data_IF_337067685461
#
_entry.id   IF_337067685461
#
_cell.length_a   1.000
_cell.length_b   1.000
_cell.length_c   1.000
_cell.angle_alpha   90.00
_cell.angle_beta   90.00
_cell.angle_gamma   90.00
#
_symmetry.space_group_name_H-M   'P 1'
#
loop_
_entity.id
_entity.type
_entity.pdbx_description
1 polymer ?
#
# COMPACT_ATOMS: atom_id res chain seq x y z
N UNK A 1 21.45 5.82 -11.04
CA UNK A 1 20.71 6.46 -10.15
C UNK A 1 19.68 5.77 -9.17
N UNK A 2 19.80 6.15 -7.79
CA UNK A 2 19.09 5.55 -7.23
C UNK A 2 16.85 6.01 -7.09
N UNK A 3 15.90 5.59 -7.72
CA UNK A 3 14.71 5.95 -7.83
C UNK A 3 13.77 4.80 -7.09
N UNK A 4 12.84 5.43 -6.55
CA UNK A 4 11.57 4.84 -5.95
C UNK A 4 10.48 4.54 -6.46
N UNK A 5 9.41 3.51 -6.17
CA UNK A 5 8.66 3.47 -6.72
C UNK A 5 7.72 2.91 -5.56
N UNK A 6 6.60 4.14 -5.24
CA UNK A 6 5.45 4.31 -4.17
C UNK A 6 4.45 3.30 -4.50
N UNK A 7 4.37 2.31 -3.85
CA UNK A 7 2.80 1.36 -4.00
C UNK A 7 1.40 2.07 -3.12
N UNK A 8 1.05 2.93 -2.52
CA UNK A 8 0.79 2.96 -1.56
C UNK A 8 0.51 4.13 -1.27
N UNK A 9 0.18 5.54 -2.55
CA UNK A 9 -0.33 6.96 -1.63
C UNK A 9 -1.01 7.88 -1.81
N UNK A 10 -1.11 8.30 -0.58
CA UNK A 10 -2.27 9.08 -0.28
C UNK A 10 -2.13 10.43 -1.31
N UNK A 11 -2.18 10.85 -2.35
CA UNK A 11 -1.92 12.04 -3.28
C UNK A 11 -2.99 12.56 -4.11
N UNK A 12 -4.32 11.92 -3.46
CA UNK A 12 -5.52 12.56 -4.39
C UNK A 12 -6.14 13.27 -3.57
N UNK A 13 -6.64 14.38 -3.94
CA UNK A 13 -7.45 15.59 -3.12
C UNK A 13 -9.03 15.18 -2.98
N UNK A 14 -9.58 15.39 -1.93
CA UNK A 14 -10.94 15.12 -1.73
C UNK A 14 -11.70 13.06 -1.42
N UNK A 15 -10.66 12.54 -1.24
CA UNK A 15 -10.58 10.94 -0.94
C UNK A 15 -10.28 11.51 0.88
N UNK A 16 -11.33 10.79 1.88
CA UNK A 16 -10.62 10.37 3.32
C UNK A 16 -10.32 8.96 3.82
N UNK A 17 -9.44 9.20 4.30
CA UNK A 17 -8.94 8.43 5.19
C UNK A 17 -9.99 8.21 6.31
N UNK A 18 -10.04 6.41 6.79
CA UNK A 18 -10.81 6.60 8.05
C UNK A 18 -10.67 7.41 9.04
N UNK A 19 -11.56 8.34 9.48
CA UNK A 19 -11.30 9.24 10.88
C UNK A 19 -10.68 10.35 10.71
N UNK A 20 -10.15 10.41 9.49
CA UNK A 20 -9.58 12.10 8.97
C UNK A 20 -10.60 12.95 7.93
N UNK A 21 -10.24 14.31 8.07
CA UNK A 21 -11.39 14.80 6.98
C UNK A 21 -10.19 14.90 5.03
N UNK A 22 -11.05 14.41 3.98
CA UNK A 22 -10.33 14.79 2.86
C UNK A 22 -9.62 15.82 3.09
N UNK A 23 -8.36 15.56 2.02
CA UNK A 23 -7.03 16.05 1.83
C UNK A 23 -7.80 17.19 1.05
N UNK A 24 -6.93 18.35 0.70
CA UNK A 24 -7.25 19.74 0.20
C UNK A 24 -6.43 19.73 -1.42
N UNK A 25 -6.84 20.05 -1.85
CA UNK A 25 -5.68 20.16 -3.82
C UNK A 25 -4.45 20.36 -2.93
N UNK A 26 -4.12 21.73 -2.22
CA UNK A 26 -2.89 22.38 -1.65
C UNK A 26 -1.79 21.12 -1.31
N UNK A 27 -2.65 20.21 -0.41
CA UNK A 27 -2.17 19.84 0.25
C UNK A 27 -1.53 18.29 -0.54
N UNK A 28 -2.52 17.49 -1.28
CA UNK A 28 -2.06 16.50 -2.37
C UNK A 28 -0.64 17.61 -2.99
N UNK A 29 -1.08 18.02 -3.68
CA UNK A 29 0.47 18.89 -4.56
C UNK A 29 1.72 18.49 -3.61
N UNK A 30 1.40 19.39 -2.22
CA UNK A 30 2.47 19.46 -1.31
C UNK A 30 3.06 18.14 -1.23
N UNK A 31 2.22 16.97 -0.90
CA UNK A 31 2.56 15.63 -0.94
C UNK A 31 3.15 15.21 -2.27
N UNK A 32 2.69 15.45 -3.45
CA UNK A 32 3.34 15.10 -4.64
C UNK A 32 5.08 15.29 -4.56
N UNK A 33 4.92 16.69 -3.96
CA UNK A 33 6.16 17.11 -4.33
C UNK A 33 7.35 16.70 -3.31
N UNK A 34 6.74 16.28 -1.99
CA UNK A 34 7.40 15.55 -1.14
C UNK A 34 7.96 14.28 -1.66
N UNK A 35 6.97 13.12 -2.50
CA UNK A 35 7.37 12.44 -3.00
C UNK A 35 8.50 12.15 -4.10
N UNK A 36 8.11 13.71 -4.67
CA UNK A 36 9.01 13.84 -5.83
C UNK A 36 10.80 14.34 -5.79
N UNK A 37 10.57 14.95 -4.78
CA UNK A 37 11.70 15.27 -4.27
C UNK A 37 12.47 14.17 -2.97
N UNK A 38 11.76 13.24 -2.77
CA UNK A 38 12.45 11.28 -2.66
C UNK A 38 12.32 11.07 -3.25
N UNK A 39 12.95 11.38 -4.72
CA UNK A 39 12.98 11.29 -5.86
C UNK A 39 12.49 9.21 -6.51
N UNK A 40 10.94 9.71 -5.87
CA UNK A 40 10.12 8.71 -6.09
C UNK A 40 9.97 8.94 -7.85
N UNK A 41 9.43 8.05 -8.82
CA UNK A 41 9.51 8.24 -10.11
C UNK A 41 8.22 7.40 -10.74
N UNK A 42 7.43 6.24 -9.71
CA UNK A 42 6.38 6.24 -9.81
C UNK A 42 5.74 6.02 -8.41
N UNK A 43 4.05 6.48 -8.32
CA UNK A 43 3.79 6.40 -7.14
C UNK A 43 1.82 5.99 -7.63
N UNK A 44 1.89 5.20 -7.02
CA UNK A 44 0.35 4.17 -7.10
C UNK A 44 -0.88 5.37 -6.30
N UNK A 45 -1.21 5.89 -6.72
CA UNK A 45 -2.58 6.86 -6.12
C UNK A 45 -3.69 6.23 -5.86
N UNK A 46 -3.57 5.31 -4.58
CA UNK A 46 -4.08 4.56 -3.95
C UNK A 46 -4.98 4.29 -3.41
N UNK A 47 -6.46 5.81 -3.04
CA UNK A 47 -7.11 6.14 -2.09
C UNK A 47 -7.72 4.88 -1.35
N UNK A 48 -7.86 4.85 -0.43
CA UNK A 48 -9.09 4.25 0.34
C UNK A 48 -10.94 4.63 -0.40
N UNK A 49 -10.96 3.24 -0.80
CA UNK A 49 -12.88 2.85 -1.15
C UNK A 49 -13.40 2.89 -0.10
N UNK A 50 -15.11 3.66 -0.04
CA UNK A 50 -15.60 3.52 1.03
C UNK A 50 -16.94 3.26 0.06
N UNK A 51 -17.14 2.41 0.09
CA UNK A 51 -17.97 1.28 -0.32
C UNK A 51 -19.49 1.73 -0.06
N UNK A 52 -19.73 2.33 1.28
CA UNK A 52 -21.10 2.85 1.63
C UNK A 52 -21.25 4.54 1.31
N UNK A 53 -19.72 5.07 0.93
CA UNK A 53 -19.80 6.69 0.33
C UNK A 53 -19.65 6.78 -1.22
N UNK A 54 -19.36 5.59 -2.07
CA UNK A 54 -19.30 5.81 -2.97
C UNK A 54 -19.71 4.55 -3.90
N UNK A 55 -20.18 4.46 -5.30
CA UNK A 55 -20.29 3.12 -6.34
C UNK A 55 -18.86 3.06 -7.07
N UNK A 56 -18.67 1.81 -7.20
CA UNK A 56 -17.50 1.39 -7.88
C UNK A 56 -17.09 2.37 -9.07
N UNK A 57 -18.17 2.77 -10.04
CA UNK A 57 -18.14 3.46 -10.93
C UNK A 57 -17.60 4.69 -10.58
N UNK A 58 -18.43 5.79 -9.81
CA UNK A 58 -18.02 6.94 -9.40
C UNK A 58 -16.92 6.87 -8.97
N UNK A 59 -16.16 6.15 -7.77
CA UNK A 59 -15.34 6.06 -7.24
C UNK A 59 -13.94 6.12 -8.56
N UNK A 60 -14.03 5.31 -9.42
CA UNK A 60 -12.88 5.07 -10.72
C UNK A 60 -12.91 6.85 -11.80
N UNK A 61 -14.05 6.95 -11.95
CA UNK A 61 -14.24 7.87 -12.58
C UNK A 61 -13.81 9.20 -11.81
N UNK A 62 -13.96 9.83 -10.55
CA UNK A 62 -13.21 10.76 -9.76
C UNK A 62 -11.85 10.44 -9.58
N UNK A 63 -11.19 9.08 -9.35
CA UNK A 63 -10.05 8.81 -9.20
C UNK A 63 -9.35 9.15 -10.30
N UNK A 64 -9.85 8.83 -11.55
CA UNK A 64 -8.94 8.95 -12.83
C UNK A 64 -8.82 10.54 -12.93
N UNK A 65 -10.09 11.24 -12.76
CA UNK A 65 -9.99 12.54 -13.41
C UNK A 65 -9.05 12.81 -12.09
N UNK A 66 -9.02 12.95 -11.00
CA UNK A 66 -8.11 13.28 -10.33
C UNK A 66 -6.43 13.29 -10.38
N UNK A 67 -6.47 11.93 -10.84
CA UNK A 67 -5.10 11.61 -11.30
C UNK A 67 -4.86 12.47 -12.64
N UNK A 68 -5.49 12.81 -13.56
CA UNK A 68 -5.18 13.55 -14.82
C UNK A 68 -4.73 15.00 -14.28
N UNK A 69 -6.04 15.36 -13.41
CA UNK A 69 -5.38 16.72 -13.22
C UNK A 69 -3.80 17.02 -12.19
N UNK A 70 -3.83 16.12 -12.07
CA UNK A 70 -2.32 15.96 -11.15
C UNK A 70 -1.18 15.53 -11.86
N UNK A 71 -1.34 15.48 -12.63
CA UNK A 71 -0.16 14.67 -14.17
C UNK A 71 0.49 15.65 -14.37
N UNK A 72 0.47 17.07 -14.61
CA UNK A 72 0.84 18.38 -15.32
C UNK A 72 1.84 18.64 -13.86
N UNK A 73 1.06 18.79 -12.60
CA UNK A 73 2.20 18.77 -11.41
C UNK A 73 3.67 18.00 -10.97
N UNK A 74 2.98 16.76 -11.20
CA UNK A 74 3.68 15.42 -11.13
C UNK A 74 5.07 15.71 -12.04
N UNK A 75 4.86 16.13 -12.80
CA UNK A 75 5.78 16.19 -13.52
C UNK A 75 6.85 15.15 -14.40
N UNK A 76 7.97 14.70 -13.40
CA UNK A 76 8.88 13.96 -13.97
C UNK A 76 8.03 11.95 -13.02
N UNK A 77 7.61 12.55 -12.34
CA UNK A 77 6.74 11.44 -11.53
C UNK A 77 5.33 10.91 -11.96
N UNK A 78 5.66 9.47 -12.58
CA UNK A 78 4.37 8.70 -12.98
C UNK A 78 3.57 8.41 -12.29
N UNK A 79 2.22 8.77 -11.97
CA UNK A 79 1.25 8.58 -11.39
C UNK A 79 0.18 6.74 -12.12
N UNK A 80 0.18 5.82 -11.40
CA UNK A 80 -0.79 5.55 -11.85
C UNK A 80 -1.81 5.13 -10.84
N UNK A 81 -3.55 4.79 -11.15
CA UNK A 81 -4.73 3.95 -10.35
C UNK A 81 -3.87 3.19 -9.55
N UNK A 82 -4.68 2.97 -8.67
CA UNK A 82 -5.03 1.61 -7.20
C UNK A 82 -5.95 2.41 -6.09
N UNK A 83 -6.20 1.64 -5.69
CA UNK A 83 -7.19 1.72 -4.46
C UNK A 83 -6.52 0.63 -3.04
N UNK A 84 -6.91 1.27 -2.05
CA UNK A 84 -6.80 0.25 -0.92
C UNK A 84 -8.51 -0.01 -0.81
N UNK A 85 -8.78 -1.48 -0.30
CA UNK A 85 -9.99 -2.24 -0.73
C UNK A 85 -10.21 -2.49 0.77
N UNK A 86 -11.46 -2.40 1.72
CA UNK A 86 -12.13 -3.35 2.28
C UNK A 86 -12.16 -4.65 1.89
N UNK A 87 -11.33 -5.74 3.06
CA UNK A 87 -11.61 -7.51 2.74
C UNK A 87 -12.96 -7.81 2.20
N UNK A 88 -14.16 -7.14 3.29
CA UNK A 88 -15.44 -8.12 3.00
C UNK A 88 -15.95 -7.10 1.45
N UNK A 89 -15.57 -6.25 0.98
CA UNK A 89 -15.71 -6.03 -0.02
C UNK A 89 -15.28 -6.81 -1.18
N UNK A 90 -14.20 -6.78 -1.35
CA UNK A 90 -13.38 -7.89 -2.43
C UNK A 90 -13.91 -8.93 -2.43
N UNK A 91 -14.23 -9.68 -0.80
CA UNK A 91 -15.49 -10.54 -0.93
C UNK A 91 -16.94 -10.56 -1.71
N UNK A 92 -17.43 -9.39 -1.56
CA UNK A 92 -18.81 -9.84 -2.05
C UNK A 92 -18.84 -9.17 -3.17
N UNK A 93 -17.83 -8.67 -3.92
CA UNK A 93 -17.74 -8.19 -5.54
C UNK A 93 -16.43 -8.00 -6.25
N UNK A 94 -16.23 -9.29 -6.14
CA UNK A 94 -14.87 -9.72 -6.98
C UNK A 94 -14.61 -9.52 -8.64
N UNK A 95 -15.81 -9.36 -8.65
CA UNK A 95 -15.87 -9.02 -10.46
C UNK A 95 -15.48 -7.14 -10.67
N UNK A 96 -15.62 -6.55 -9.76
CA UNK A 96 -15.64 -5.28 -9.98
C UNK A 96 -14.22 -4.66 -9.27
N UNK A 97 -13.20 -6.00 -9.06
CA UNK A 97 -11.43 -5.53 -8.14
C UNK A 97 -10.66 -4.94 -9.51
N UNK A 98 -11.11 -5.71 -10.92
CA UNK A 98 -10.05 -5.27 -11.90
C UNK A 98 -9.58 -3.88 -11.81
N UNK A 99 -10.35 -2.77 -12.04
CA UNK A 99 -10.26 -1.51 -12.53
C UNK A 99 -9.71 -0.97 -11.49
N UNK A 100 -9.51 -2.09 -10.37
CA UNK A 100 -9.22 -1.31 -8.62
C UNK A 100 -7.82 -1.81 -8.49
N UNK A 101 -7.36 -2.44 -9.39
CA UNK A 101 -5.76 -2.54 -8.96
C UNK A 101 -4.59 -2.12 -9.17
N UNK A 102 -3.53 -2.01 -8.50
CA UNK A 102 -2.35 -1.40 -9.01
C UNK A 102 -1.52 -0.84 -10.62
N UNK A 103 -2.01 0.20 -10.91
CA UNK A 103 -1.88 0.09 -12.83
C UNK A 103 -2.56 -0.80 -13.34
N UNK A 104 -1.84 -1.11 -14.52
CA UNK A 104 -2.24 -2.50 -14.76
C UNK A 104 -1.75 -3.49 -14.43
N UNK A 105 -1.82 -3.76 -13.05
CA UNK A 105 -0.99 -5.25 -12.57
C UNK A 105 -2.02 -5.84 -12.20
N UNK A 106 -1.41 -7.20 -11.65
CA UNK A 106 -2.49 -8.36 -11.02
C UNK A 106 -2.54 -8.08 -9.80
N UNK A 107 -2.13 -7.27 -9.26
CA UNK A 107 -2.00 -6.65 -7.61
C UNK A 107 -2.92 -5.45 -7.20
N UNK A 108 -3.24 -6.41 -6.16
CA UNK A 108 -4.44 -5.24 -5.18
C UNK A 108 -4.49 -5.02 -3.86
N UNK A 109 -4.51 -3.72 -3.80
CA UNK A 109 -4.38 -3.72 -1.96
C UNK A 109 -5.21 -3.52 -1.37
N UNK A 110 -5.48 -4.46 -0.43
CA UNK A 110 -6.48 -4.40 0.73
C UNK A 110 -6.21 -4.53 2.18
N UNK A 111 -7.52 -3.75 2.68
CA UNK A 111 -7.54 -3.53 4.21
C UNK A 111 -7.95 -4.90 4.61
N UNK A 112 -7.05 -5.35 5.47
CA UNK A 112 -7.46 -6.42 6.64
C UNK A 112 -9.01 -5.75 7.82
N UNK A 113 -9.33 -6.66 8.31
CA UNK A 113 -10.69 -6.42 9.03
C UNK A 113 -9.61 -6.54 10.69
N UNK A 114 -9.55 -5.42 11.60
CA UNK A 114 -9.51 -5.79 12.60
C UNK A 114 -9.95 -6.47 13.63
N UNK A 115 -9.72 -7.85 13.37
CA UNK A 115 -9.93 -8.92 13.98
C UNK A 115 -8.69 -9.93 14.15
N UNK A 116 -8.87 -10.56 15.02
CA UNK A 116 -7.97 -11.89 15.29
C UNK A 116 -8.01 -12.91 14.17
N UNK A 117 -6.31 -13.33 13.57
CA UNK A 117 -6.23 -14.46 12.78
C UNK A 117 -7.13 -15.66 13.26
N UNK A 118 -7.43 -16.07 12.28
CA UNK A 118 -8.10 -17.67 12.42
C UNK A 118 -8.06 -18.69 11.51
N UNK A 119 -8.16 -19.71 11.54
CA UNK A 119 -8.15 -20.18 10.66
C UNK A 119 -9.28 -20.10 9.38
N UNK A 120 -10.87 -19.84 10.32
CA UNK A 120 -11.64 -19.19 8.74
C UNK A 120 -11.29 -17.96 8.00
N UNK A 121 -10.21 -16.79 9.29
CA UNK A 121 -9.59 -15.51 8.01
C UNK A 121 -9.07 -15.71 7.22
N UNK A 122 -8.06 -16.55 7.07
CA UNK A 122 -6.72 -17.44 6.86
C UNK A 122 -7.87 -18.47 5.20
N UNK A 123 -8.30 -18.24 5.38
CA UNK A 123 -9.71 -19.43 4.75
C UNK A 123 -10.06 -18.25 3.88
N UNK A 124 -10.78 -17.59 4.09
CA UNK A 124 -11.58 -16.50 3.32
C UNK A 124 -10.68 -15.50 2.58
N UNK A 125 -9.00 -15.28 3.09
CA UNK A 125 -7.95 -14.62 2.54
C UNK A 125 -7.68 -15.79 0.94
N UNK A 126 -7.59 -16.98 1.45
CA UNK A 126 -7.22 -18.11 0.18
C UNK A 126 -7.93 -18.52 -0.78
N UNK A 127 -9.33 -18.05 -0.40
CA UNK A 127 -10.44 -18.02 -1.38
C UNK A 127 -10.74 -16.97 -2.00
N UNK A 128 -10.43 -15.54 -1.74
CA UNK A 128 -10.74 -14.60 -1.98
C UNK A 128 -9.36 -14.46 -3.23
N UNK A 129 -8.34 -14.87 -2.95
CA UNK A 129 -6.98 -15.18 -4.09
C UNK A 129 -7.56 -15.90 -5.39
N UNK A 130 -7.96 -17.13 -4.62
CA UNK A 130 -8.47 -17.91 -6.03
C UNK A 130 -9.77 -17.39 -7.00
N UNK A 131 -10.85 -16.79 -6.33
CA UNK A 131 -11.84 -16.27 -6.88
C UNK A 131 -11.68 -14.88 -7.96
N UNK A 132 -11.02 -14.09 -7.32
CA UNK A 132 -10.50 -13.13 -7.78
C UNK A 132 -9.09 -13.07 -8.74
N UNK A 133 -8.27 -13.97 -8.84
CA UNK A 133 -7.31 -14.54 -9.24
C UNK A 133 -6.22 -13.25 -9.39
N UNK A 134 -6.36 -12.00 -8.03
CA UNK A 134 -5.55 -11.20 -8.23
C UNK A 134 -4.49 -11.72 -6.95
N UNK A 135 -3.03 -11.29 -6.78
CA UNK A 135 -2.32 -11.27 -5.88
C UNK A 135 -2.83 -10.31 -4.57
N UNK A 136 -3.15 -10.34 -3.29
CA UNK A 136 -3.25 -9.59 -2.09
C UNK A 136 -2.16 -8.82 -2.03
N UNK A 137 -1.82 -7.63 -1.49
CA UNK A 137 -0.82 -7.13 -0.51
C UNK A 137 -2.25 -6.25 0.36
N UNK A 138 -1.99 -6.48 1.63
CA UNK A 138 -2.26 -6.02 2.81
C UNK A 138 -1.55 -4.76 2.70
N UNK A 139 -2.30 -4.03 2.82
CA UNK A 139 -2.56 -2.32 3.28
C UNK A 139 -1.86 -1.80 4.71
N UNK A 140 -0.57 -1.30 5.02
CA UNK A 140 -0.45 -1.03 6.13
C UNK A 140 -0.47 -1.72 7.22
N UNK A 141 0.23 -2.75 7.18
CA UNK A 141 0.53 -4.14 7.85
C UNK A 141 0.88 -3.66 9.35
N UNK A 142 1.68 -2.65 9.34
CA UNK A 142 2.22 -2.33 11.03
C UNK A 142 0.38 -1.44 11.30
N UNK A 143 -0.36 -1.01 11.38
CA UNK A 143 -1.92 -0.97 11.72
C UNK A 143 -2.19 -2.08 12.70
N UNK A 144 -1.95 -3.45 11.98
CA UNK A 144 -2.35 -4.10 12.65
C UNK A 144 -1.46 -4.71 14.27
N UNK A 145 -0.08 -3.85 14.67
CA UNK A 145 0.58 -4.84 15.44
C UNK A 145 0.08 -4.38 16.73
N UNK A 146 -0.69 -3.67 17.49
CA UNK A 146 -1.39 -3.83 18.60
C UNK A 146 -2.50 -5.12 18.78
N UNK A 147 -3.18 -5.80 17.31
CA UNK A 147 -4.31 -6.80 17.83
C UNK A 147 -3.03 -8.10 17.37
N UNK A 148 -2.26 -8.32 16.38
CA UNK A 148 -2.21 -9.77 16.16
C UNK A 148 -0.07 -9.99 17.02
N UNK A 149 -0.12 -11.20 17.16
CA UNK A 149 0.75 -11.60 17.19
C UNK A 149 1.84 -11.97 16.29
N UNK A 150 3.18 -12.32 16.93
CA UNK A 150 4.31 -12.56 16.08
C UNK A 150 3.57 -13.93 14.93
N UNK A 151 3.33 -14.72 15.81
CA UNK A 151 2.81 -15.84 15.43
C UNK A 151 1.58 -15.85 14.45
N UNK A 152 0.92 -14.86 14.70
CA UNK A 152 0.14 -14.49 13.46
C UNK A 152 0.02 -14.21 12.21
N UNK A 153 1.21 -13.23 12.19
CA UNK A 153 2.11 -12.81 10.93
C UNK A 153 2.67 -14.32 10.21
N UNK A 154 2.82 -15.33 10.66
CA UNK A 154 3.39 -16.43 10.57
C UNK A 154 2.25 -16.68 9.55
N UNK A 155 1.36 -16.95 10.18
CA UNK A 155 0.40 -17.76 9.94
C UNK A 155 -0.82 -17.06 8.82
N UNK A 156 -0.84 -15.81 8.56
CA UNK A 156 -1.16 -14.97 7.64
C UNK A 156 0.19 -15.24 6.02
N UNK A 157 1.07 -15.15 6.60
CA UNK A 157 2.16 -15.64 5.08
C UNK A 157 1.67 -16.75 4.54
N UNK A 158 1.25 -18.02 5.15
CA UNK A 158 1.05 -19.57 4.92
C UNK A 158 -0.32 -19.23 3.77
N UNK A 159 -1.00 -17.76 3.50
CA UNK A 159 -2.06 -18.15 2.77
C UNK A 159 -1.71 -17.14 1.37
N UNK A 160 0.04 -17.05 1.40
CA UNK A 160 0.35 -16.38 0.26
C UNK A 160 0.21 -15.01 0.05
N UNK A 161 -0.55 -14.45 0.88
CA UNK A 161 -0.71 -12.52 1.03
C UNK A 161 0.40 -11.92 1.03
N UNK A 162 0.66 -10.84 0.30
CA UNK A 162 2.05 -9.65 0.41
C UNK A 162 1.89 -8.86 1.94
N UNK A 163 2.60 -8.14 2.58
CA UNK A 163 2.51 -7.07 3.73
C UNK A 163 3.20 -5.89 2.74
N UNK A 164 2.82 -4.73 3.18
CA UNK A 164 3.14 -3.45 3.21
C UNK A 164 3.45 -2.76 4.39
N UNK A 165 4.30 -2.24 4.87
CA UNK A 165 4.57 -1.26 5.62
C UNK A 165 4.90 -0.32 5.61
N UNK A 166 3.65 0.86 6.42
CA UNK A 166 3.90 2.61 5.65
C UNK A 166 5.13 2.88 6.21
N UNK A 167 4.97 4.49 6.43
CA UNK A 167 6.25 4.99 6.52
C UNK A 167 5.56 5.36 8.12
N UNK A 168 4.82 5.36 8.40
CA UNK A 168 4.43 5.52 9.94
C UNK A 168 4.93 4.45 10.66
N UNK A 169 4.91 2.84 10.08
CA UNK A 169 5.42 1.27 11.09
C UNK A 169 6.96 1.66 11.32
N UNK A 170 7.46 2.69 10.05
CA UNK A 170 9.34 2.65 10.43
C UNK A 170 9.47 3.50 11.14
N UNK A 171 8.53 4.49 10.75
CA UNK A 171 9.22 6.18 11.90
C UNK A 171 8.98 6.22 13.28
N UNK A 172 7.71 5.48 13.91
CA UNK A 172 6.68 5.27 15.54
C UNK A 172 7.93 4.05 15.62
N UNK A 173 8.99 4.47 17.05
CA UNK A 173 9.60 3.75 17.84
C UNK A 173 8.44 2.27 18.35
N UNK A 174 7.41 2.43 18.63
CA UNK A 174 6.49 1.57 19.06
C UNK A 174 6.47 0.26 17.83
N UNK A 175 6.45 0.79 16.30
CA UNK A 175 6.18 -0.24 15.44
C UNK A 175 7.53 -0.77 14.87
N UNK A 176 8.45 0.37 14.97
CA UNK A 176 9.84 -0.18 13.69
C UNK A 176 10.32 -1.66 14.31
N UNK A 177 10.40 -1.58 15.48
CA UNK A 177 11.35 -3.14 15.71
C UNK A 177 10.35 -3.95 14.91
N UNK A 178 9.05 -4.16 14.99
CA UNK A 178 8.25 -5.39 14.33
C UNK A 178 8.50 -4.98 12.94
N UNK A 179 8.60 -3.87 12.74
CA UNK A 179 8.56 -3.64 10.88
C UNK A 179 9.55 -3.83 10.29
N UNK A 180 10.80 -3.38 11.14
CA UNK A 180 12.28 -4.09 10.69
C UNK A 180 12.06 -5.50 10.60
N UNK A 181 11.80 -6.35 11.74
CA UNK A 181 11.70 -7.72 11.89
C UNK A 181 11.11 -8.64 10.96
N UNK A 182 9.96 -7.96 10.53
CA UNK A 182 8.97 -8.94 9.22
C UNK A 182 9.93 -8.49 7.83
N UNK A 183 10.18 -7.04 7.68
CA UNK A 183 11.00 -6.90 6.39
C UNK A 183 12.53 -7.69 6.26
N UNK A 184 13.51 -8.00 8.05
CA UNK A 184 14.42 -8.39 7.55
C UNK A 184 14.49 -10.13 7.22
N UNK A 185 13.02 -10.59 8.24
CA UNK A 185 12.67 -11.90 7.83
C UNK A 185 11.35 -12.22 6.58
N UNK A 186 11.81 -11.15 5.45
CA UNK A 186 10.39 -11.40 4.47
C UNK A 186 8.78 -12.07 4.98
N UNK A 187 9.12 -10.97 6.14
CA UNK A 187 7.00 -11.75 6.24
C UNK A 187 6.37 -10.53 5.59
N UNK A 188 7.40 -8.90 5.55
CA UNK A 188 6.68 -8.12 4.83
C UNK A 188 7.78 -7.68 3.54
N UNK A 189 7.33 -7.21 2.31
CA UNK A 189 7.68 -7.20 1.17
C UNK A 189 8.03 -5.61 0.46
N UNK A 190 7.00 -4.80 1.20
CA UNK A 190 7.04 -3.59 0.68
C UNK A 190 7.17 -2.51 1.87
N UNK A 191 7.71 -0.94 1.01
CA UNK A 191 7.60 -0.16 2.43
C UNK A 191 6.73 0.98 1.33
N UNK A 192 5.64 1.71 1.55
CA UNK A 192 5.28 2.66 0.99
C UNK A 192 4.47 3.80 1.73
N UNK A 193 4.23 5.00 1.41
CA UNK A 193 3.85 6.00 2.30
C UNK A 193 2.85 5.64 2.87
N UNK A 194 1.45 4.71 2.24
CA UNK A 194 0.64 4.46 3.17
C UNK A 194 -0.13 5.47 3.34
N UNK A 195 -1.59 4.82 4.64
CA UNK A 195 -2.46 5.73 4.79
C UNK A 195 -2.24 7.13 5.38
N UNK A 196 -2.30 8.08 5.14
CA UNK A 196 -1.82 9.18 6.05
C UNK A 196 -3.26 10.61 6.42
N UNK A 197 -3.64 10.47 7.80
CA UNK A 197 -4.33 12.01 7.70
C UNK A 197 -3.79 13.28 6.65
N UNK A 198 -5.00 14.10 6.64
CA UNK A 198 -4.94 15.32 5.86
C UNK A 198 -3.75 16.20 7.31
N UNK A 199 -3.04 16.82 6.38
CA UNK A 199 -2.06 18.15 6.74
C UNK A 199 -0.93 16.97 7.64
N UNK A 200 -0.40 15.91 7.91
CA UNK A 200 0.55 15.13 8.33
C UNK A 200 1.63 14.87 7.34
N UNK A 201 2.84 15.44 7.38
CA UNK A 201 4.27 15.50 6.57
C UNK A 201 4.83 14.60 5.97
N UNK A 202 4.88 14.21 4.63
CA UNK A 202 5.32 13.20 4.33
C UNK A 202 6.87 12.77 4.98
N UNK A 203 7.42 11.98 5.82
CA UNK A 203 8.87 11.74 6.16
C UNK A 203 8.96 10.42 5.21
N UNK A 204 9.09 9.83 3.52
CA UNK A 204 9.03 9.00 2.98
C UNK A 204 10.70 8.86 2.83
N UNK A 205 11.52 9.67 2.39
CA UNK A 205 13.07 9.30 2.54
C UNK A 205 14.05 9.57 3.82
N UNK A 206 12.70 9.86 4.69
CA UNK A 206 13.36 9.09 6.40
C UNK A 206 13.13 8.22 6.67
N UNK A 207 12.27 6.89 6.40
CA UNK A 207 11.68 5.68 6.78
C UNK A 207 12.75 4.96 5.52
N UNK A 208 12.87 5.51 4.00
CA UNK A 208 13.63 5.00 3.27
C UNK A 208 15.08 4.68 4.07
N UNK A 209 15.91 5.46 4.80
CA UNK A 209 17.17 5.92 5.11
C UNK A 209 16.88 5.17 6.65
N UNK A 210 16.42 4.68 7.18
CA UNK A 210 16.09 3.93 8.39
C UNK A 210 16.34 2.44 8.05
N UNK A 211 15.29 1.78 6.87
CA UNK A 211 15.35 1.10 6.78
C UNK A 211 16.77 0.52 6.09
N UNK A 212 17.36 1.39 5.05
CA UNK A 212 18.41 1.12 4.73
C UNK A 212 19.65 0.80 5.78
N UNK A 213 19.82 1.79 6.91
CA UNK A 213 20.63 1.86 8.24
C UNK A 213 20.45 0.70 8.94
N UNK A 214 19.13 -0.17 8.72
CA UNK A 214 18.61 -1.30 9.71
C UNK A 214 18.90 -2.83 8.86
N UNK A 215 18.65 -2.72 7.70
CA UNK A 215 18.88 -3.69 7.15
C UNK A 215 20.01 -3.98 6.12
N UNK A 216 20.95 -5.06 5.84
CA UNK A 216 21.87 -5.87 5.32
C UNK A 216 21.39 -4.78 3.78
N UNK A 217 22.34 -4.64 3.06
CA UNK A 217 21.90 -4.21 1.55
C UNK A 217 21.42 -4.72 0.54
N UNK A 218 22.09 -6.26 0.71
CA UNK A 218 20.81 -6.92 -0.45
C UNK A 218 19.36 -7.06 -0.12
N UNK A 219 19.16 -6.64 1.38
CA UNK A 219 17.26 -6.79 1.72
C UNK A 219 16.65 -5.92 1.42
N UNK A 220 17.68 -4.34 2.10
CA UNK A 220 17.52 -3.26 1.33
C UNK A 220 17.23 -3.16 -0.24
N UNK A 221 17.52 -3.38 -1.59
CA UNK A 221 17.69 -3.32 -2.40
C UNK A 221 16.92 -4.54 -2.60
N UNK A 222 16.53 -5.59 -2.22
CA UNK A 222 15.30 -6.18 -2.68
C UNK A 222 13.70 -5.84 -2.51
N UNK A 223 13.44 -4.45 -1.59
CA UNK A 223 12.64 -3.55 -0.76
C UNK A 223 12.41 -2.70 -1.91
N UNK A 224 13.39 -2.36 -2.33
CA UNK A 224 13.42 -0.65 -3.21
C UNK A 224 12.98 -1.79 -4.59
N UNK A 225 13.46 -2.95 -4.87
CA UNK A 225 13.44 -3.50 -6.21
C UNK A 225 11.89 -4.31 -6.31
N UNK A 226 11.28 -4.67 -5.33
CA UNK A 226 9.68 -5.54 -5.57
C UNK A 226 8.74 -4.42 -5.66
N UNK A 227 8.80 -2.72 -5.30
CA UNK A 227 7.88 -2.17 -5.91
C UNK A 227 7.83 -1.63 -7.01
N UNK A 228 8.81 -2.23 -7.68
CA UNK A 228 9.13 -2.25 -9.46
C UNK A 228 8.55 -2.89 -9.83
N UNK A 229 8.88 -4.41 -9.25
CA UNK A 229 8.47 -5.48 -10.29
C UNK A 229 7.20 -5.46 -10.09
N UNK A 230 6.15 -5.07 -9.32
CA UNK A 230 4.66 -5.50 -9.29
C UNK A 230 4.38 -4.69 -10.77
N UNK A 231 4.57 -3.45 -11.38
CA UNK A 231 3.90 -3.03 -12.41
C UNK A 231 4.62 -3.32 -13.48
N UNK A 232 5.54 -4.67 -13.41
CA UNK A 232 5.80 -5.31 -14.35
C UNK A 232 4.95 -6.36 -14.49
N UNK A 233 4.26 -6.64 -13.73
CA UNK A 233 3.87 -7.81 -13.37
C UNK A 233 4.40 -9.31 -13.11
N UNK A 234 5.57 -9.07 -12.87
CA UNK A 234 6.49 -9.40 -11.95
C UNK A 234 6.48 -10.19 -10.94
N UNK A 235 6.77 -11.37 -10.35
CA UNK A 235 6.70 -11.83 -8.83
C UNK A 235 7.43 -11.40 -7.84
N UNK A 236 7.58 -10.60 -6.74
CA UNK A 236 8.35 -10.09 -6.35
C UNK A 236 9.08 -11.21 -5.33
N UNK A 237 10.53 -10.78 -5.47
CA UNK A 237 11.39 -11.99 -4.78
C UNK A 237 11.23 -12.28 -3.31
N UNK A 238 10.29 -13.20 -3.31
CA UNK A 238 10.50 -14.20 -1.93
C UNK A 238 10.96 -15.40 -2.30
N UNK A 239 11.81 -16.09 -1.05
CA UNK A 239 12.70 -17.09 -1.10
C UNK A 239 11.36 -18.04 0.02
N UNK A 240 10.94 -19.22 -1.37
CA UNK A 240 10.08 -20.08 -0.74
C UNK A 240 10.35 -21.10 0.40
#
# INVERSE_FOLDING_TARGET
MNYYVDIHADILPGFSVPGSRPMTTEEAAARTDLLRESNVKLAAAAPYYDPQRYSPEEFLEMRNAKIAALEDHAQSMRIVGGAVLPMEYCMAAPRALAPMVLGESGYLLIELPREPITEEFCEKLSRLRIVSGFSLIAADADRYFDIWTPEDWITLRQTGILLQISVGGILQAEHRKLSLYLLANQYAHFVASGTRPAGEPLRFTESMRTVQRSLPAHLYRRIKNNAGMLLSNAEPSSFF
#
